data_IF_078883985833
#
_entry.id   IF_078883985833
#
_cell.length_a   1.000
_cell.length_b   1.000
_cell.length_c   1.000
_cell.angle_alpha   90.00
_cell.angle_beta   90.00
_cell.angle_gamma   90.00
#
_symmetry.space_group_name_H-M   'P 1'
#
loop_
_entity.id
_entity.type
_entity.pdbx_description
1 polymer ?
#
# COMPACT_ATOMS: atom_id res chain seq x y z
N UNK A 1 19.01 22.13 -1.43
CA UNK A 1 17.99 22.82 -0.66
C UNK A 1 16.64 22.68 -1.42
N UNK A 2 15.90 22.34 -0.82
CA UNK A 2 14.63 21.92 -0.90
C UNK A 2 13.85 23.25 -1.64
N UNK A 3 14.24 24.45 -0.96
CA UNK A 3 13.65 25.59 -0.94
C UNK A 3 14.07 26.55 -2.23
N UNK A 4 15.08 25.75 -2.71
CA UNK A 4 15.72 26.54 -3.77
C UNK A 4 15.43 25.67 -5.02
N UNK A 5 15.08 24.67 -5.10
CA UNK A 5 14.89 23.89 -6.33
C UNK A 5 13.78 22.45 -5.98
N UNK A 6 12.89 22.68 -4.53
CA UNK A 6 11.64 22.36 -4.52
C UNK A 6 10.42 22.37 -5.56
N UNK A 7 9.41 22.15 -6.06
CA UNK A 7 8.46 22.19 -7.00
C UNK A 7 7.58 23.04 -5.45
N UNK A 8 6.39 23.12 -6.00
CA UNK A 8 5.93 24.08 -5.08
C UNK A 8 4.71 23.14 -5.10
N UNK A 9 3.72 23.02 -3.86
CA UNK A 9 2.87 21.91 -3.69
C UNK A 9 1.46 22.21 -4.38
N UNK A 10 1.21 23.58 -4.56
CA UNK A 10 0.28 23.20 -6.14
C UNK A 10 0.66 23.06 -6.90
N UNK A 11 2.06 22.39 -7.39
CA UNK A 11 2.54 22.01 -8.59
C UNK A 11 2.21 20.30 -8.64
N UNK A 12 2.68 20.16 -7.39
CA UNK A 12 2.97 18.68 -6.91
C UNK A 12 1.65 18.28 -6.94
N UNK A 13 0.27 18.93 -6.48
CA UNK A 13 -1.05 18.39 -6.73
C UNK A 13 -1.12 18.32 -7.98
N UNK A 14 -0.82 19.33 -9.14
CA UNK A 14 -1.71 18.88 -10.00
C UNK A 14 -0.94 18.25 -10.63
N UNK A 15 0.18 17.42 -10.60
CA UNK A 15 1.11 16.32 -11.25
C UNK A 15 0.55 15.08 -10.74
N UNK A 16 0.39 14.99 -9.11
CA UNK A 16 -0.56 13.82 -8.87
C UNK A 16 -1.77 14.03 -9.50
N UNK A 17 -2.57 14.93 -9.46
CA UNK A 17 -3.41 14.51 -10.33
C UNK A 17 -3.49 14.12 -11.70
N UNK A 18 -2.76 15.02 -12.14
CA UNK A 18 -2.29 14.09 -14.09
C UNK A 18 -1.74 12.58 -13.94
N UNK A 19 -0.87 12.06 -12.62
CA UNK A 19 -0.51 10.53 -13.29
C UNK A 19 -1.61 9.94 -12.52
N UNK A 20 -2.54 10.20 -11.67
CA UNK A 20 -3.65 9.29 -11.06
C UNK A 20 -5.02 9.55 -11.30
N UNK A 21 -4.98 10.33 -12.95
CA UNK A 21 -6.24 10.53 -13.55
C UNK A 21 -6.47 9.15 -14.27
N UNK A 22 -7.66 8.99 -14.19
CA UNK A 22 -8.61 7.71 -15.00
C UNK A 22 -8.67 6.64 -13.78
N UNK A 23 -8.58 5.55 -14.72
CA UNK A 23 -8.79 4.38 -13.88
C UNK A 23 -7.20 3.76 -13.49
N UNK A 24 -6.48 3.99 -12.33
CA UNK A 24 -5.62 3.47 -11.14
C UNK A 24 -5.64 2.73 -10.49
N UNK A 25 -4.56 2.05 -9.92
CA UNK A 25 -4.77 1.73 -8.98
C UNK A 25 -3.24 2.06 -8.06
N UNK A 26 -4.07 2.34 -6.79
CA UNK A 26 -2.88 2.56 -6.17
C UNK A 26 -2.16 1.96 -5.00
N UNK A 27 -0.82 1.49 -5.15
CA UNK A 27 -0.17 0.23 -4.80
C UNK A 27 1.04 1.04 -3.92
N UNK A 28 1.28 0.22 -2.72
CA UNK A 28 2.16 0.41 -1.29
C UNK A 28 2.18 -0.74 -0.16
N UNK A 29 3.29 -0.42 0.16
CA UNK A 29 4.12 -1.28 1.40
C UNK A 29 3.88 -0.51 2.31
N UNK A 30 2.43 -0.87 3.65
CA UNK A 30 1.75 0.10 4.31
C UNK A 30 1.22 1.34 3.68
N UNK A 31 0.51 0.65 2.57
CA UNK A 31 -0.61 1.60 1.99
C UNK A 31 -1.70 2.39 2.87
N UNK A 32 -2.32 2.25 4.10
CA UNK A 32 -2.81 3.03 4.70
C UNK A 32 -1.74 4.53 5.24
N UNK A 33 -0.58 3.99 5.78
CA UNK A 33 0.10 4.85 6.05
C UNK A 33 0.48 6.17 4.94
N UNK A 34 0.93 5.73 3.54
CA UNK A 34 1.01 6.72 2.62
C UNK A 34 -0.30 7.02 1.89
N UNK A 35 -1.46 6.55 1.89
CA UNK A 35 -2.80 7.33 1.65
C UNK A 35 -3.32 7.91 2.44
N UNK A 36 -3.18 7.88 4.05
CA UNK A 36 -3.50 9.09 5.05
C UNK A 36 -2.52 10.40 4.70
N UNK A 37 -1.11 9.97 4.56
CA UNK A 37 -0.03 11.11 4.21
C UNK A 37 -0.62 11.51 2.92
N UNK A 38 -0.90 10.76 2.21
CA UNK A 38 -1.63 11.88 0.64
C UNK A 38 -2.32 12.44 0.51
N UNK A 39 -3.91 12.30 1.43
CA UNK A 39 -5.18 12.56 1.42
C UNK A 39 -4.97 13.86 2.26
N UNK A 40 -3.85 13.99 3.21
CA UNK A 40 -3.75 15.30 3.88
C UNK A 40 -2.83 16.50 3.09
N UNK A 41 -2.28 15.88 2.92
CA UNK A 41 -1.47 16.55 1.66
C UNK A 41 -2.04 17.10 0.49
N UNK A 42 -3.11 16.48 0.11
CA UNK A 42 -3.87 16.83 -1.00
C UNK A 42 -5.09 17.82 0.01
N UNK A 43 -5.57 17.64 0.76
CA UNK A 43 -6.24 18.28 1.35
C UNK A 43 -5.96 19.74 1.98
N UNK A 44 -5.07 19.83 1.69
CA UNK A 44 -4.02 21.59 1.98
C UNK A 44 -4.13 22.16 1.14
N UNK A 45 -3.39 21.23 -0.42
CA UNK A 45 -2.42 22.64 -1.05
C UNK A 45 -2.92 22.05 -2.61
N UNK A 46 -4.42 20.93 -2.47
CA UNK A 46 -4.89 20.85 -3.76
C UNK A 46 -6.33 19.97 -3.66
N UNK A 47 -6.83 19.22 -4.30
CA UNK A 47 -8.29 18.02 -4.19
C UNK A 47 -8.44 16.93 -3.72
N UNK A 48 -8.51 16.47 -2.35
CA UNK A 48 -8.50 15.18 -1.66
C UNK A 48 -9.49 14.41 -2.39
N UNK A 49 -10.26 14.91 -3.56
CA UNK A 49 -11.55 13.96 -4.16
C UNK A 49 -10.79 13.09 -5.13
N UNK A 50 -9.57 13.88 -5.87
CA UNK A 50 -8.78 12.89 -6.83
C UNK A 50 -8.84 11.28 -6.32
N UNK A 51 -8.55 11.06 -5.17
CA UNK A 51 -8.66 9.96 -4.40
C UNK A 51 -9.66 9.17 -4.47
N UNK A 52 -10.74 9.71 -4.50
CA UNK A 52 -12.40 9.00 -4.64
C UNK A 52 -12.39 8.04 -5.81
N UNK A 53 -12.97 6.80 -5.87
CA UNK A 53 -12.88 5.93 -6.72
C UNK A 53 -11.62 5.34 -7.21
N UNK A 54 -10.30 5.18 -6.91
CA UNK A 54 -9.13 4.73 -7.14
C UNK A 54 -9.05 3.77 -6.26
N UNK A 55 -8.83 2.43 -7.14
CA UNK A 55 -8.94 1.26 -5.85
C UNK A 55 -7.53 0.88 -5.53
N UNK A 56 -7.25 0.19 -4.47
CA UNK A 56 -6.03 0.24 -3.87
C UNK A 56 -5.32 -1.00 -3.32
N UNK A 57 -4.30 -1.33 -3.42
CA UNK A 57 -3.43 -2.43 -3.04
C UNK A 57 -2.46 -2.33 -1.77
N UNK A 58 -2.41 -2.40 -0.80
CA UNK A 58 -1.51 -2.60 0.25
C UNK A 58 -0.46 -4.53 0.44
N UNK A 59 0.34 -4.10 -0.17
CA UNK A 59 1.28 -5.30 -0.31
C UNK A 59 1.28 -6.23 1.17
N UNK A 60 1.77 -4.82 2.27
CA UNK A 60 1.95 -5.67 3.15
C UNK A 60 0.62 -6.78 3.96
N UNK A 61 -0.28 -6.31 3.98
CA UNK A 61 -1.36 -6.94 4.05
C UNK A 61 -1.42 -8.21 3.16
N UNK A 62 -1.09 -8.46 1.66
CA UNK A 62 -0.41 -9.72 1.45
C UNK A 62 0.29 -10.56 1.90
N UNK A 63 1.64 -9.70 2.61
CA UNK A 63 2.87 -10.51 2.91
C UNK A 63 2.86 -10.94 4.29
N UNK A 64 1.66 -10.41 4.88
CA UNK A 64 1.11 -10.94 6.82
C UNK A 64 0.74 -12.64 5.86
N UNK A 65 -0.26 -12.18 5.00
CA UNK A 65 -0.91 -13.61 4.57
C UNK A 65 -0.14 -14.60 4.70
N UNK A 66 0.81 -14.44 3.90
CA UNK A 66 1.96 -15.42 3.16
C UNK A 66 3.66 -15.68 4.33
N UNK A 67 3.93 -14.94 5.05
CA UNK A 67 4.81 -14.59 5.96
C UNK A 67 4.82 -14.49 7.79
N UNK A 68 5.18 -14.82 7.65
CA UNK A 68 5.47 -14.98 9.55
C UNK A 68 6.07 -13.66 9.86
N UNK A 69 5.95 -13.17 10.68
CA UNK A 69 6.63 -12.08 11.25
C UNK A 69 8.37 -12.23 11.48
N UNK A 70 9.00 -11.21 11.09
CA UNK A 70 8.72 -9.79 10.70
C UNK A 70 8.10 -9.43 9.53
N UNK A 71 7.59 -8.34 9.22
CA UNK A 71 6.67 -7.64 7.87
C UNK A 71 7.15 -6.52 7.83
N UNK A 72 8.28 -5.86 8.02
CA UNK A 72 8.75 -4.59 7.19
C UNK A 72 9.32 -5.25 6.04
N UNK A 73 9.58 -4.19 5.10
CA UNK A 73 9.63 -3.99 3.78
C UNK A 73 10.94 -4.96 3.67
N UNK A 74 12.01 -4.53 4.26
CA UNK A 74 12.86 -4.86 4.05
C UNK A 74 13.10 -6.97 4.16
N UNK A 75 12.16 -7.21 5.78
CA UNK A 75 12.22 -8.26 5.33
C UNK A 75 11.36 -9.15 3.91
N UNK A 76 10.36 -8.40 3.60
CA UNK A 76 10.19 -8.72 2.22
C UNK A 76 11.02 -9.00 0.79
N UNK A 77 11.10 -7.57 0.78
CA UNK A 77 12.92 -7.80 0.05
C UNK A 77 14.08 -8.96 0.27
N UNK A 78 14.30 -9.36 1.17
CA UNK A 78 14.86 -10.51 1.83
C UNK A 78 13.96 -11.77 1.58
N UNK A 79 13.21 -12.27 1.57
CA UNK A 79 11.84 -12.88 1.68
C UNK A 79 12.08 -13.73 -0.12
N UNK A 80 11.91 -12.48 -0.54
CA UNK A 80 12.05 -13.05 -2.13
C UNK A 80 13.02 -12.80 -2.66
N UNK A 81 14.09 -12.83 -1.91
CA UNK A 81 15.40 -12.82 -2.52
C UNK A 81 16.24 -11.52 -3.54
N UNK A 82 15.56 -10.72 -3.27
CA UNK A 82 15.57 -9.24 -3.92
C UNK A 82 16.97 -8.38 -3.36
N UNK A 83 17.51 -8.66 -2.31
CA UNK A 83 18.49 -8.09 -1.59
C UNK A 83 19.58 -7.74 -2.62
N UNK A 84 19.64 -8.43 -3.92
CA UNK A 84 20.76 -7.96 -4.69
C UNK A 84 20.47 -7.44 -5.82
N UNK A 85 19.14 -7.12 -5.86
CA UNK A 85 18.57 -6.36 -7.25
C UNK A 85 17.72 -5.07 -7.04
N UNK A 86 17.75 -4.65 -5.57
CA UNK A 86 17.21 -3.55 -5.24
C UNK A 86 17.35 -3.04 -3.79
N UNK A 87 17.37 -1.46 -4.05
CA UNK A 87 18.09 -0.52 -2.55
C UNK A 87 17.23 -0.50 -1.62
N UNK A 88 16.79 -1.09 -0.44
CA UNK A 88 16.17 0.05 0.95
C UNK A 88 17.21 0.74 1.47
N UNK A 89 17.36 2.07 1.26
CA UNK A 89 18.07 3.03 1.63
C UNK A 89 17.27 3.70 2.10
N UNK A 90 15.79 4.31 2.50
CA UNK A 90 15.06 4.94 2.89
C UNK A 90 15.24 6.19 2.33
N UNK A 91 15.41 6.34 1.07
CA UNK A 91 15.05 7.09 -0.38
C UNK A 91 13.87 7.00 -1.14
N UNK A 92 12.87 7.65 -0.47
CA UNK A 92 11.48 7.08 -1.56
C UNK A 92 11.59 6.49 -3.08
N UNK A 93 12.72 6.86 -3.79
CA UNK A 93 12.40 6.68 -4.75
C UNK A 93 13.10 5.10 -4.72
N UNK A 94 14.06 5.29 -4.44
CA UNK A 94 14.92 3.44 -4.02
C UNK A 94 13.59 2.32 -3.33
N UNK A 95 12.58 2.84 -2.15
CA UNK A 95 11.69 2.28 -1.52
C UNK A 95 10.52 2.07 -2.69
N UNK A 96 10.54 2.84 -3.39
CA UNK A 96 9.42 2.17 -4.47
C UNK A 96 9.46 1.54 -5.54
N UNK A 97 10.88 1.28 -6.10
CA UNK A 97 10.87 0.52 -6.84
C UNK A 97 11.46 -1.02 -5.83
N UNK A 98 11.73 -0.80 -5.02
CA UNK A 98 12.03 -1.77 -4.15
C UNK A 98 10.57 -2.41 -3.81
N UNK A 99 9.20 -1.70 -3.78
CA UNK A 99 8.14 -1.70 -3.27
C UNK A 99 7.42 -2.83 -4.76
N UNK A 100 8.13 -2.22 -5.69
CA UNK A 100 6.93 -2.71 -7.26
C UNK A 100 8.06 -4.32 -7.83
N UNK A 101 9.12 -4.42 -7.07
CA UNK A 101 9.81 -5.53 -7.06
C UNK A 101 9.48 -6.73 -6.10
N UNK A 102 8.97 -6.50 -4.97
CA UNK A 102 8.27 -6.96 -4.13
C UNK A 102 7.05 -7.66 -4.76
N UNK A 103 6.14 -6.73 -5.19
CA UNK A 103 4.98 -7.03 -5.94
C UNK A 103 4.98 -7.76 -7.52
N UNK A 104 6.03 -8.00 -7.78
CA UNK A 104 6.66 -8.78 -9.17
C UNK A 104 6.40 -10.09 -8.27
N UNK A 105 7.05 -10.18 -7.71
CA UNK A 105 7.92 -11.37 -6.85
C UNK A 105 6.12 -12.05 -6.40
N UNK A 106 5.44 -10.78 -5.52
CA UNK A 106 4.38 -11.94 -4.79
C UNK A 106 3.69 -12.05 -5.85
N UNK A 107 3.14 -11.42 -7.16
CA UNK A 107 2.29 -11.98 -8.22
C UNK A 107 3.28 -13.33 -8.87
N UNK A 108 4.22 -13.46 -8.92
CA UNK A 108 4.78 -14.57 -9.30
C UNK A 108 4.87 -15.84 -8.29
N UNK A 109 4.72 -15.32 -7.41
CA UNK A 109 4.30 -16.24 -6.18
C UNK A 109 3.09 -17.23 -6.48
N UNK A 110 1.97 -16.78 -6.42
CA UNK A 110 0.65 -16.38 -6.50
C UNK A 110 -0.31 -15.41 -7.27
N UNK A 111 -1.13 -15.58 -8.10
CA UNK A 111 -1.66 -14.92 -8.92
C UNK A 111 -2.71 -14.54 -8.54
N UNK A 112 -2.73 -13.98 -6.74
CA UNK A 112 -3.98 -13.67 -6.34
C UNK A 112 -4.52 -12.07 -5.86
N UNK A 113 -3.15 -10.93 -6.36
CA UNK A 113 -3.03 -9.94 -5.83
C UNK A 113 -4.57 -9.27 -5.97
N UNK A 114 -5.05 -9.24 -6.89
CA UNK A 114 -6.49 -8.63 -7.38
C UNK A 114 -7.49 -8.73 -6.21
N UNK A 115 -7.58 -10.16 -5.30
CA UNK A 115 -8.58 -10.76 -4.58
C UNK A 115 -8.61 -9.63 -2.74
N UNK A 116 -7.28 -8.64 -2.63
CA UNK A 116 -6.84 -8.14 -2.11
C UNK A 116 -6.88 -6.26 -2.29
N UNK A 117 -7.60 -6.01 -3.81
CA UNK A 117 -8.24 -5.00 -3.91
C UNK A 117 -9.09 -3.81 -3.15
N UNK A 118 -8.52 -3.05 -2.33
CA UNK A 118 -9.74 -2.22 -1.84
C UNK A 118 -9.74 -3.28 -0.39
N UNK A 119 -8.86 -4.27 0.16
CA UNK A 119 -8.96 -5.35 1.13
C UNK A 119 -7.59 -4.76 1.83
N UNK A 120 -8.06 -4.42 3.60
CA UNK A 120 -6.51 -4.02 4.33
C UNK A 120 -6.70 -4.47 5.50
N UNK A 121 -5.98 -5.63 5.44
CA UNK A 121 -5.17 -6.11 7.44
C UNK A 121 -4.82 -5.38 7.94
N UNK A 122 -5.61 -5.90 9.22
CA UNK A 122 -4.56 -5.29 10.49
C UNK A 122 -4.27 -6.43 11.49
N UNK A 123 -3.67 -6.41 12.49
CA UNK A 123 -3.39 -7.07 13.52
C UNK A 123 -4.29 -6.68 14.54
N UNK A 124 -5.15 -7.84 14.81
CA UNK A 124 -5.81 -7.61 15.81
C UNK A 124 -5.31 -7.03 17.17
N UNK A 125 -4.51 -7.35 17.67
CA UNK A 125 -4.09 -6.80 19.09
C UNK A 125 -3.58 -5.38 18.59
N UNK A 126 -3.46 -4.46 18.03
CA UNK A 126 -3.15 -3.35 17.28
C UNK A 126 -4.24 -2.37 17.15
N UNK A 127 -5.50 -3.38 16.31
CA UNK A 127 -6.70 -2.92 15.78
C UNK A 127 -6.58 -2.47 14.83
N UNK A 128 -8.01 -1.71 14.13
CA UNK A 128 -7.43 -1.11 12.76
C UNK A 128 -6.40 0.24 12.96
N UNK A 129 -5.34 0.79 11.79
CA UNK A 129 -4.66 2.18 11.71
C UNK A 129 -5.75 2.67 11.91
N UNK A 130 -5.28 4.20 12.71
CA UNK A 130 -5.72 5.53 12.52
C UNK A 130 -7.52 4.92 11.89
N UNK A 131 -7.31 5.91 11.31
CA UNK A 131 -9.26 6.73 10.45
C UNK A 131 -9.30 6.00 9.64
N UNK A 132 -9.97 5.08 9.44
CA UNK A 132 -10.10 4.51 8.13
C UNK A 132 -10.27 4.63 6.67
N UNK A 133 -10.14 4.32 5.37
CA UNK A 133 -10.22 5.12 4.19
C UNK A 133 -11.55 4.23 4.22
N UNK A 134 -12.42 5.17 3.65
CA UNK A 134 -14.34 4.92 3.27
C UNK A 134 -14.45 3.65 1.96
N UNK A 135 -13.22 4.08 1.14
CA UNK A 135 -13.67 2.93 -0.25
C UNK A 135 -12.42 1.71 0.55
N UNK A 136 -11.71 1.38 1.68
CA UNK A 136 -11.07 0.15 2.08
C UNK A 136 -12.38 -0.44 2.88
N UNK A 137 -12.05 -2.02 2.91
CA UNK A 137 -12.74 -2.62 3.42
C UNK A 137 -11.19 -3.51 4.86
N UNK A 138 -11.51 -3.02 6.04
CA UNK A 138 -10.29 -3.75 7.25
C UNK A 138 -10.75 -4.80 7.59
N UNK A 139 -10.08 -5.52 8.39
CA UNK A 139 -10.04 -6.94 8.17
C UNK A 139 -8.85 -7.53 9.29
N UNK A 140 -9.05 -7.72 10.36
CA UNK A 140 -8.12 -8.80 11.18
C UNK A 140 -7.42 -9.68 10.46
N UNK A 141 -5.86 -9.46 10.26
CA UNK A 141 -5.28 -10.74 10.22
C UNK A 141 -4.93 -11.73 11.01
N UNK A 142 -5.45 -12.82 11.55
CA UNK A 142 -5.26 -13.85 12.59
C UNK A 142 -4.18 -15.02 11.99
N UNK A 143 -3.72 -15.14 10.48
CA UNK A 143 -3.02 -15.98 10.05
C UNK A 143 -3.16 -17.66 9.78
N UNK A 144 -3.26 -18.38 8.71
CA UNK A 144 -3.49 -19.39 8.76
C UNK A 144 -4.37 -19.52 6.97
N UNK A 145 -4.75 -18.27 6.80
CA UNK A 145 -5.31 -18.91 5.01
C UNK A 145 -5.46 -17.04 4.88
N UNK A 146 -5.87 -16.36 3.53
CA UNK A 146 -5.78 -15.77 3.17
C UNK A 146 -6.89 -14.75 3.60
N UNK A 147 -6.82 -13.70 3.94
CA UNK A 147 -7.62 -12.10 3.98
C UNK A 147 -8.42 -12.29 3.38
N UNK A 148 -9.35 -12.43 2.15
CA UNK A 148 -9.82 -12.48 1.38
C UNK A 148 -11.00 -14.08 1.47
N UNK A 149 -10.38 -15.02 2.37
CA UNK A 149 -11.35 -16.18 2.24
C UNK A 149 -12.09 -15.79 3.73
N UNK A 150 -12.12 -14.98 4.36
CA UNK A 150 -12.29 -15.25 5.83
C UNK A 150 -13.44 -14.62 5.85
N UNK A 151 -14.16 -13.84 4.62
CA UNK A 151 -15.74 -13.18 4.91
C UNK A 151 -16.48 -14.39 4.39
N UNK A 152 -16.18 -15.48 3.83
CA UNK A 152 -16.84 -16.24 3.28
C UNK A 152 -17.78 -17.70 3.97
N UNK A 153 -17.82 -17.42 5.22
CA UNK A 153 -18.01 -18.43 6.59
C UNK A 153 -19.28 -17.48 7.34
N UNK A 154 -20.24 -16.52 6.89
CA UNK A 154 -21.29 -16.23 7.61
C UNK A 154 -22.59 -16.37 7.34
N UNK A 155 -22.61 -17.59 6.51
CA UNK A 155 -23.59 -18.40 5.67
C UNK A 155 -24.32 -19.97 6.09
N UNK A 156 -24.40 -20.18 7.48
CA UNK A 156 -23.90 -21.16 7.72
C UNK A 156 -25.62 -21.49 8.81
#
# INVERSE_FOLDING_TARGET
DLRERGLSKERVCRDISEIIAGNTILIAYNAHFDLSFLYYFLLRSGDPDILRGKDKLDLLTVYRDRRPYPHRLLNAIEAYGLGGKVRNSHRALDDVYATLAVMEAMDAEKQDLVQYVDLFGYIPKFGCPGKPIGSVTYRPQTGGRPLYEEGEIAHV
#
